data_IF_878353106707
#
_entry.id   IF_878353106707
#
_cell.length_a   1.000
_cell.length_b   1.000
_cell.length_c   1.000
_cell.angle_alpha   90.00
_cell.angle_beta   90.00
_cell.angle_gamma   90.00
#
_symmetry.space_group_name_H-M   'P 1'
#
loop_
_entity.id
_entity.type
_entity.pdbx_description
1 polymer ?
#
# COMPACT_ATOMS: atom_id res chain seq x y z
N UNK A 1 -2.74 0.25 -5.66
CA UNK A 1 -3.01 -1.34 -6.28
C UNK A 1 -4.28 -1.17 -6.97
N UNK A 2 -4.70 -1.15 -8.02
CA UNK A 2 -5.50 -1.08 -8.98
C UNK A 2 -5.81 -2.67 -9.95
N UNK A 3 -6.86 -2.95 -9.78
CA UNK A 3 -7.65 -3.98 -10.57
C UNK A 3 -9.04 -3.99 -11.45
N UNK A 4 -9.63 -4.85 -11.68
CA UNK A 4 -11.23 -4.70 -12.21
C UNK A 4 -12.06 -5.57 -11.46
N UNK A 5 -13.07 -5.38 -11.87
CA UNK A 5 -14.07 -6.01 -11.01
C UNK A 5 -14.06 -7.44 -11.64
N UNK A 6 -13.78 -7.43 -12.92
CA UNK A 6 -14.47 -9.07 -13.74
C UNK A 6 -12.99 -10.12 -13.24
N UNK A 7 -11.92 -9.46 -13.39
CA UNK A 7 -10.80 -10.10 -12.88
C UNK A 7 -10.90 -11.03 -11.39
N UNK A 8 -11.05 -10.09 -10.38
CA UNK A 8 -11.44 -9.89 -9.17
C UNK A 8 -12.65 -11.14 -8.74
N UNK A 9 -13.88 -10.94 -9.44
CA UNK A 9 -14.56 -12.26 -9.91
C UNK A 9 -14.22 -13.29 -10.24
N UNK A 10 -13.67 -13.32 -11.80
CA UNK A 10 -13.10 -14.76 -12.05
C UNK A 10 -12.20 -15.49 -11.68
N UNK A 11 -10.89 -14.74 -11.17
CA UNK A 11 -9.55 -15.00 -10.41
C UNK A 11 -9.34 -14.64 -8.98
N UNK A 12 -10.19 -15.04 -7.87
CA UNK A 12 -9.85 -14.91 -6.69
C UNK A 12 -9.23 -14.84 -5.80
N UNK A 13 -8.66 -16.46 -6.20
CA UNK A 13 -7.32 -16.86 -5.51
C UNK A 13 -6.53 -16.12 -6.12
N UNK A 14 -5.56 -16.13 -7.84
CA UNK A 14 -4.90 -15.18 -8.21
C UNK A 14 -4.78 -13.88 -7.54
N UNK A 15 -5.86 -13.09 -7.18
CA UNK A 15 -5.99 -11.76 -6.57
C UNK A 15 -5.09 -11.69 -5.13
N UNK A 16 -5.95 -12.79 -4.69
CA UNK A 16 -5.48 -12.87 -2.83
C UNK A 16 -4.13 -13.63 -3.09
N UNK A 17 -3.51 -14.06 -3.74
CA UNK A 17 -1.70 -14.54 -3.76
C UNK A 17 -1.07 -13.41 -4.11
N UNK A 18 -1.60 -12.82 -5.56
CA UNK A 18 -1.01 -11.36 -5.61
C UNK A 18 -0.78 -10.43 -4.11
N UNK A 19 -1.90 -9.77 -4.06
CA UNK A 19 -2.13 -9.43 -2.78
C UNK A 19 -1.07 -9.69 -1.66
N UNK A 20 -1.15 -11.10 -1.00
CA UNK A 20 -0.44 -11.54 -0.41
C UNK A 20 0.86 -11.72 -0.20
N UNK A 21 1.46 -11.43 -1.74
CA UNK A 21 2.94 -11.43 -1.67
C UNK A 21 3.29 -9.82 -1.66
N UNK A 22 2.10 -9.26 -2.26
CA UNK A 22 2.86 -7.35 -2.51
C UNK A 22 2.85 -7.19 -0.94
N UNK A 23 1.56 -7.44 0.11
CA UNK A 23 1.48 -7.25 1.52
C UNK A 23 2.76 -7.84 2.39
N UNK A 24 3.27 -9.01 2.04
CA UNK A 24 4.55 -9.35 2.67
C UNK A 24 5.61 -8.75 2.26
N UNK A 25 5.92 -8.19 0.87
CA UNK A 25 7.10 -7.78 0.69
C UNK A 25 7.16 -5.73 1.22
N UNK A 26 5.72 -5.68 1.46
CA UNK A 26 5.68 -4.63 2.15
C UNK A 26 5.95 -3.97 3.05
N UNK A 27 5.67 -5.33 4.00
CA UNK A 27 5.78 -5.25 5.56
C UNK A 27 7.05 -6.11 5.83
N UNK A 28 8.08 -6.36 5.02
CA UNK A 28 9.23 -7.00 4.89
C UNK A 28 10.16 -5.32 4.82
N UNK A 29 9.62 -4.38 3.95
CA UNK A 29 10.43 -3.69 3.34
C UNK A 29 10.09 -2.22 4.80
N UNK A 30 8.92 -2.50 5.83
CA UNK A 30 8.59 -1.24 6.39
C UNK A 30 9.38 -1.95 7.62
N UNK A 31 9.82 -3.67 7.94
CA UNK A 31 10.41 -3.80 8.97
C UNK A 31 11.85 -3.47 8.53
N UNK A 32 12.50 -3.73 8.03
CA UNK A 32 13.74 -3.03 7.16
C UNK A 32 13.99 -2.11 6.40
N UNK A 33 13.58 -0.92 6.62
CA UNK A 33 13.55 0.20 5.60
C UNK A 33 15.17 0.16 4.76
N UNK A 34 16.43 -0.52 5.97
CA UNK A 34 17.52 -0.36 5.03
C UNK A 34 17.60 -1.90 4.02
N UNK A 35 17.28 -2.27 4.25
CA UNK A 35 17.42 -3.91 3.31
C UNK A 35 16.34 -3.32 1.81
N UNK A 36 15.32 -2.54 2.18
CA UNK A 36 14.51 -1.95 1.00
C UNK A 36 15.51 -1.18 0.22
N UNK A 37 16.13 0.19 1.20
CA UNK A 37 16.27 0.85 0.27
C UNK A 37 17.79 0.28 -0.50
N UNK A 38 18.39 -0.96 -0.08
CA UNK A 38 19.82 -1.39 -0.79
C UNK A 38 18.79 -2.04 -2.42
N UNK A 39 17.52 -2.84 -1.57
CA UNK A 39 16.89 -3.70 -3.55
C UNK A 39 17.01 -2.70 -4.13
N UNK A 40 15.90 -1.40 -3.71
CA UNK A 40 15.54 -0.49 -4.56
C UNK A 40 17.03 0.27 -5.59
N UNK A 41 17.97 0.31 -4.84
CA UNK A 41 19.41 0.76 -5.20
C UNK A 41 19.59 -0.20 -6.23
N UNK A 42 20.06 -1.27 -5.99
CA UNK A 42 20.71 -2.39 -6.89
C UNK A 42 19.68 -2.11 -7.88
N UNK A 43 18.28 -2.34 -8.01
CA UNK A 43 17.67 -2.46 -9.42
C UNK A 43 17.93 -1.00 -10.21
N UNK A 44 17.98 0.35 -9.41
CA UNK A 44 18.26 1.56 -10.33
C UNK A 44 19.91 1.66 -10.85
N UNK A 45 20.60 0.72 -10.44
CA UNK A 45 21.59 0.91 -10.80
C UNK A 45 22.37 0.18 -12.11
N UNK A 46 21.06 -0.89 -12.07
CA UNK A 46 20.68 -2.28 -12.72
C UNK A 46 20.29 -2.10 -13.71
N UNK A 47 19.27 -0.80 -13.44
CA UNK A 47 18.45 -0.37 -15.11
C UNK A 47 18.75 1.11 -15.56
N UNK A 48 19.92 1.85 -14.99
CA UNK A 48 20.03 2.81 -15.67
C UNK A 48 19.74 4.20 -15.41
N UNK A 49 19.19 4.34 -13.64
CA UNK A 49 18.50 5.52 -13.15
C UNK A 49 17.88 6.33 -13.99
N UNK A 50 17.26 6.62 -14.75
CA UNK A 50 16.67 7.45 -15.67
C UNK A 50 15.99 8.74 -14.43
N UNK A 51 14.90 8.72 -13.29
CA UNK A 51 14.67 9.33 -12.36
C UNK A 51 16.10 9.96 -11.86
N UNK A 52 17.14 9.48 -11.34
CA UNK A 52 18.82 10.11 -11.26
C UNK A 52 18.07 10.09 -9.04
N UNK A 53 17.67 8.97 -8.75
CA UNK A 53 17.42 8.31 -7.65
C UNK A 53 19.07 8.83 -6.99
N UNK A 54 19.32 8.75 -5.83
CA UNK A 54 20.53 8.35 -5.15
C UNK A 54 20.26 7.13 -3.67
N UNK A 55 21.48 6.61 -3.43
CA UNK A 55 21.67 5.66 -2.31
C UNK A 55 20.93 6.64 -0.96
N UNK A 56 21.68 6.92 -0.78
CA UNK A 56 21.04 8.19 0.32
C UNK A 56 19.68 8.59 0.20
N UNK A 57 18.98 9.06 -0.65
CA UNK A 57 17.69 9.58 -0.73
C UNK A 57 16.61 8.65 -0.88
N UNK A 58 17.05 6.94 -1.15
CA UNK A 58 16.22 5.97 -1.07
C UNK A 58 16.40 5.55 0.03
N UNK A 59 17.45 5.67 1.17
CA UNK A 59 17.22 5.45 2.62
C UNK A 59 16.42 6.24 3.54
N UNK A 60 16.76 7.58 2.97
CA UNK A 60 15.63 7.98 4.03
C UNK A 60 14.36 8.12 3.33
N UNK A 61 14.13 7.97 2.35
CA UNK A 61 13.05 7.94 1.74
C UNK A 61 11.70 6.46 2.63
N UNK A 62 12.63 5.41 2.50
CA UNK A 62 12.15 4.58 3.00
C UNK A 62 12.23 4.43 4.80
N UNK A 63 13.31 5.05 5.00
CA UNK A 63 12.93 5.34 6.64
C UNK A 63 11.94 6.33 7.27
N UNK A 64 11.46 6.76 6.71
CA UNK A 64 10.69 8.36 6.63
C UNK A 64 9.30 7.03 6.59
N UNK A 65 9.10 6.70 5.00
CA UNK A 65 7.64 6.51 5.07
C UNK A 65 7.60 4.96 5.43
N UNK A 66 8.34 4.06 6.28
CA UNK A 66 8.22 3.12 7.13
C UNK A 66 7.21 3.60 8.37
N UNK A 67 8.11 4.92 8.51
CA UNK A 67 7.39 5.60 10.02
C UNK A 67 5.70 5.67 9.46
N UNK A 68 5.98 6.82 8.95
CA UNK A 68 4.29 7.09 8.51
C UNK A 68 3.37 5.96 8.21
N UNK A 69 3.71 5.11 7.66
CA UNK A 69 2.55 3.66 7.08
C UNK A 69 2.44 3.35 8.40
N UNK A 70 3.33 2.67 9.41
CA UNK A 70 3.31 2.11 11.11
C UNK A 70 2.51 2.98 11.78
N UNK A 71 2.57 4.15 11.83
CA UNK A 71 1.94 5.13 12.30
C UNK A 71 0.66 4.61 12.88
N UNK A 72 -0.18 4.21 12.49
CA UNK A 72 -1.79 3.63 12.18
C UNK A 72 -1.81 2.36 12.49
N UNK A 73 -0.94 1.63 12.31
CA UNK A 73 -0.99 -0.34 12.30
C UNK A 73 -1.46 -0.89 13.41
N UNK A 74 -2.68 -1.15 13.55
CA UNK A 74 -2.76 -2.06 14.44
C UNK A 74 -3.60 -3.72 14.28
N UNK A 75 -3.81 -4.38 15.11
CA UNK A 75 -4.16 -5.96 14.34
C UNK A 75 -5.56 -5.98 13.68
N UNK A 76 -6.49 -4.04 13.90
CA UNK A 76 -7.72 -4.19 13.43
C UNK A 76 -7.72 -3.47 12.21
N UNK A 77 -6.51 -2.75 12.13
CA UNK A 77 -5.88 -1.72 11.08
C UNK A 77 -4.76 -2.31 10.41
N UNK A 78 -4.52 -3.68 9.79
CA UNK A 78 -3.46 -3.94 9.54
C UNK A 78 -2.92 -3.31 8.03
N UNK A 79 -1.39 -3.14 7.75
CA UNK A 79 -1.24 -2.49 7.12
C UNK A 79 -1.65 -2.23 5.48
N UNK A 80 -1.72 -1.03 4.33
CA UNK A 80 -2.38 -0.79 3.67
C UNK A 80 -3.80 -1.01 3.94
N UNK A 81 -4.33 -1.06 4.65
CA UNK A 81 -6.03 -1.13 5.22
C UNK A 81 -6.33 0.37 4.69
N UNK A 82 -7.39 0.77 3.83
CA UNK A 82 -7.45 2.49 4.10
C UNK A 82 -8.28 2.66 5.18
N UNK A 83 -8.13 4.05 5.16
CA UNK A 83 -8.82 4.69 6.60
C UNK A 83 -9.80 5.67 6.03
N UNK A 84 -10.71 4.85 6.43
CA UNK A 84 -11.85 6.09 5.27
C UNK A 84 -12.25 7.02 5.88
N UNK A 85 -12.09 8.01 7.22
CA UNK A 85 -12.45 8.69 7.50
C UNK A 85 -11.00 9.66 7.16
N UNK A 86 -10.24 8.88 7.10
CA UNK A 86 -9.29 10.40 6.80
C UNK A 86 -9.22 10.69 4.98
N UNK A 87 -9.49 9.21 4.44
CA UNK A 87 -9.71 9.70 2.83
C UNK A 87 -11.02 10.41 2.37
N UNK A 88 -11.77 10.12 3.56
CA UNK A 88 -13.34 11.57 3.31
C UNK A 88 -12.67 12.89 3.98
N UNK A 89 -11.69 13.21 4.73
CA UNK A 89 -11.02 14.01 4.87
C UNK A 89 -10.48 15.02 4.22
N UNK A 90 -9.70 13.69 3.24
CA UNK A 90 -8.55 14.11 2.24
C UNK A 90 -9.70 14.63 0.81
N UNK A 91 -10.52 14.11 0.57
CA UNK A 91 -11.12 14.59 -0.67
C UNK A 91 -11.96 15.60 -0.79
N UNK A 92 -12.65 15.93 1.24
CA UNK A 92 -13.35 17.23 1.48
C UNK A 92 -12.44 18.09 0.80
N UNK A 93 -11.64 17.89 1.56
CA UNK A 93 -10.13 18.87 1.31
C UNK A 93 -9.88 19.36 -0.20
N UNK A 94 -10.10 18.32 -0.94
CA UNK A 94 -9.96 18.57 -2.55
C UNK A 94 -11.09 19.23 -3.05
N UNK A 95 -12.50 18.92 -2.69
CA UNK A 95 -13.15 19.60 -2.91
C UNK A 95 -13.19 21.00 -2.51
N UNK A 96 -12.58 21.65 -1.64
CA UNK A 96 -12.92 22.56 -0.97
C UNK A 96 -12.04 23.40 -1.87
N UNK A 97 -11.10 22.93 -2.55
CA UNK A 97 -10.02 23.93 -4.08
C UNK A 97 -10.40 23.94 -4.74
N UNK A 98 -11.45 22.86 -5.26
CA UNK A 98 -12.02 22.94 -6.67
C UNK A 98 -11.77 21.63 -7.51
N UNK A 99 -11.68 20.94 -6.74
CA UNK A 99 -11.17 19.80 -7.54
C UNK A 99 -12.93 18.58 -7.29
N UNK A 100 -12.82 17.83 -8.33
CA UNK A 100 -14.25 16.99 -8.71
C UNK A 100 -15.44 17.88 -8.63
N UNK A 101 -14.83 19.60 -9.23
CA UNK A 101 -16.16 20.14 -9.92
C UNK A 101 -17.13 20.73 -8.27
N UNK A 102 -16.26 21.02 -7.16
CA UNK A 102 -16.31 21.59 -6.05
C UNK A 102 -17.36 20.69 -5.00
N UNK A 103 -17.34 19.74 -5.20
CA UNK A 103 -17.79 18.29 -4.76
C UNK A 103 -17.01 17.02 -4.44
N UNK A 104 -17.24 17.19 -3.08
CA UNK A 104 -16.30 15.44 -2.68
C UNK A 104 -17.34 14.42 -3.06
N UNK A 105 -16.74 13.17 -4.11
CA UNK A 105 -17.19 12.27 -4.31
C UNK A 105 -17.53 11.14 -3.04
N UNK A 106 -18.73 10.46 -3.44
CA UNK A 106 -19.19 9.34 -2.06
C UNK A 106 -17.33 8.13 -2.73
N UNK A 107 -16.95 7.63 -1.60
CA UNK A 107 -16.03 6.75 -1.82
C UNK A 107 -15.92 5.59 -1.24
N UNK A 108 -17.37 5.36 -1.06
CA UNK A 108 -18.27 3.98 -0.52
C UNK A 108 -17.62 2.58 -1.59
N UNK A 109 -17.55 3.48 -2.89
CA UNK A 109 -17.19 2.06 -3.85
C UNK A 109 -15.71 2.05 -4.68
N UNK A 110 -15.27 3.06 -4.19
CA UNK A 110 -14.10 3.43 -4.37
C UNK A 110 -12.56 2.57 -4.42
N UNK A 111 -12.76 1.62 -3.29
CA UNK A 111 -12.12 0.70 -2.71
C UNK A 111 -12.65 -0.61 -2.06
N UNK A 112 -11.96 -1.72 -2.45
CA UNK A 112 -12.79 -3.21 -1.88
C UNK A 112 -11.43 -3.96 -0.81
N UNK A 113 -11.76 -4.03 0.48
CA UNK A 113 -10.96 -4.54 1.28
C UNK A 113 -10.85 -5.75 1.46
N UNK A 114 -11.97 -6.61 1.11
CA UNK A 114 -12.72 -8.12 1.36
C UNK A 114 -11.34 -9.03 0.84
N UNK A 115 -10.33 -8.47 -0.07
CA UNK A 115 -9.19 -9.27 -0.64
C UNK A 115 -8.04 -9.21 0.33
N UNK A 116 -7.94 -7.62 0.66
CA UNK A 116 -6.39 -7.40 1.68
C UNK A 116 -6.87 -7.73 2.82
N UNK A 117 -8.53 -7.82 3.37
CA UNK A 117 -8.61 -8.66 4.77
C UNK A 117 -8.16 -10.19 4.78
N UNK A 118 -8.59 -10.77 3.80
CA UNK A 118 -7.88 -12.13 3.30
C UNK A 118 -6.90 -12.59 3.55
N UNK A 119 -5.73 -11.81 3.24
CA UNK A 119 -3.90 -12.03 3.83
C UNK A 119 -3.68 -11.89 4.82
N UNK A 120 -4.87 -11.15 6.00
CA UNK A 120 -3.85 -10.93 7.72
C UNK A 120 -4.65 -12.20 8.43
N UNK A 121 -4.12 -12.57 9.12
CA UNK A 121 -4.58 -13.06 9.92
C UNK A 121 -5.10 -12.01 11.49
N UNK A 122 -5.54 -12.98 12.61
CA UNK A 122 -6.43 -12.64 13.62
C UNK A 122 -5.25 -11.08 14.10
N UNK A 123 -3.99 -11.53 14.58
CA UNK A 123 -3.01 -9.97 15.17
C UNK A 123 -2.67 -9.10 13.98
N UNK A 124 -3.17 -9.10 12.68
CA UNK A 124 -3.04 -8.18 11.75
C UNK A 124 -1.59 -8.51 11.07
N UNK A 125 -0.89 -9.86 11.01
CA UNK A 125 0.29 -10.01 9.97
C UNK A 125 -0.23 -10.98 8.93
N UNK A 126 0.43 -10.97 8.14
CA UNK A 126 0.79 -10.89 6.44
C UNK A 126 0.31 -12.93 6.86
N UNK A 127 -0.46 -13.68 6.16
CA UNK A 127 -0.48 -15.14 6.31
C UNK A 127 0.51 -15.75 5.24
N UNK A 128 1.59 -16.27 5.60
CA UNK A 128 2.59 -16.58 4.86
C UNK A 128 3.50 -17.88 5.45
N UNK A 129 3.90 -18.66 4.09
CA UNK A 129 3.04 -18.80 2.79
C UNK A 129 1.63 -18.96 2.60
N UNK A 130 0.93 -18.93 2.03
CA UNK A 130 -0.23 -19.50 1.23
C UNK A 130 -0.85 -21.03 2.17
N UNK A 131 -1.56 -21.22 3.27
CA UNK A 131 -1.57 -22.74 3.60
C UNK A 131 -2.96 -23.09 2.67
#
# INVERSE_FOLDING_TARGET
MYTNKTFVKEHPTAATDFMRATMKGLADAVNDPASASMVATDFIDNNGNPNGLSPDGESFRWQTESTLVSADVTPKTPLGLPLPDALRAETRSYAAVGLFGGKAPDISDMYDTSILQAVYDTSGTVVWPAT
#
